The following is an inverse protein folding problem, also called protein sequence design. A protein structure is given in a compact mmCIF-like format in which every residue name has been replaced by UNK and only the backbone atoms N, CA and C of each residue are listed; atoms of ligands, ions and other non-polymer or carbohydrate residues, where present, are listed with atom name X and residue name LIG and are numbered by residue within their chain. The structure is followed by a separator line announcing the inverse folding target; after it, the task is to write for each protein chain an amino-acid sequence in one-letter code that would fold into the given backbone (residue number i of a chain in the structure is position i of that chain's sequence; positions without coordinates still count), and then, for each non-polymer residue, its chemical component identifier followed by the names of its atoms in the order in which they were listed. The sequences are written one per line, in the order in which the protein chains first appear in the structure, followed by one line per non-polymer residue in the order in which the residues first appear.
data_IF_091904959260
#
_entry.id   IF_091904959260
#
_cell.length_a   1.000
_cell.length_b   1.000
_cell.length_c   1.000
_cell.angle_alpha   90.00
_cell.angle_beta   90.00
_cell.angle_gamma   90.00
#
_symmetry.space_group_name_H-M   'P 1'
#
loop_
_entity.id
_entity.type
_entity.pdbx_description
1 polymer ?
#
# COMPACT_ATOMS: atom_id res chain seq x y z
N UNK A 1 55.65 -53.24 -53.60
CA UNK A 1 54.07 -53.73 -53.00
C UNK A 1 53.93 -52.03 -51.87
N UNK A 2 53.39 -51.07 -52.91
CA UNK A 2 52.23 -51.38 -52.97
C UNK A 2 51.83 -50.84 -51.49
N UNK A 3 51.29 -49.90 -51.57
CA UNK A 3 50.38 -48.32 -52.39
C UNK A 3 50.50 -47.19 -50.92
N UNK A 4 50.46 -45.51 -51.96
CA UNK A 4 49.88 -44.94 -51.76
C UNK A 4 49.72 -44.02 -50.35
N UNK A 5 49.84 -42.73 -50.18
CA UNK A 5 49.48 -41.65 -50.65
C UNK A 5 50.05 -40.33 -50.17
N UNK A 6 50.01 -39.61 -51.19
CA UNK A 6 50.99 -37.91 -51.55
C UNK A 6 50.54 -36.70 -50.74
N UNK A 7 51.61 -35.82 -50.64
CA UNK A 7 51.83 -34.72 -50.23
C UNK A 7 50.85 -33.73 -50.40
N UNK A 8 50.48 -32.49 -50.16
CA UNK A 8 51.34 -31.20 -50.09
C UNK A 8 50.35 -29.87 -48.97
N UNK A 9 51.45 -29.07 -49.25
CA UNK A 9 51.39 -27.86 -48.38
C UNK A 9 50.18 -26.94 -48.83
N UNK A 10 49.32 -26.04 -48.12
CA UNK A 10 49.31 -24.89 -48.42
C UNK A 10 48.90 -23.80 -47.20
N UNK A 11 49.39 -22.59 -47.38
CA UNK A 11 48.93 -21.46 -46.16
C UNK A 11 47.61 -21.11 -45.92
N UNK A 12 47.08 -21.01 -44.67
CA UNK A 12 45.81 -20.06 -44.50
C UNK A 12 45.94 -18.91 -44.13
N UNK A 13 45.56 -17.53 -44.91
CA UNK A 13 45.66 -16.34 -44.21
C UNK A 13 44.74 -15.99 -43.25
N UNK A 14 45.49 -15.42 -42.30
CA UNK A 14 44.04 -14.80 -41.09
C UNK A 14 43.29 -13.84 -41.77
N UNK A 15 41.84 -14.40 -41.93
CA UNK A 15 40.75 -12.77 -42.13
C UNK A 15 40.72 -12.40 -40.62
N UNK A 16 40.56 -11.31 -40.59
CA UNK A 16 40.06 -10.55 -39.34
C UNK A 16 38.69 -9.92 -39.93
N UNK A 17 37.80 -10.35 -39.45
CA UNK A 17 36.34 -9.96 -39.41
C UNK A 17 35.85 -8.98 -37.86
N UNK A 18 35.88 -8.17 -38.52
CA UNK A 18 34.75 -6.40 -37.81
C UNK A 18 33.92 -6.90 -38.12
N UNK A 19 33.36 -7.49 -37.04
CA UNK A 19 31.55 -7.95 -36.75
C UNK A 19 31.19 -6.17 -36.01
N UNK A 20 30.68 -5.41 -37.21
CA UNK A 20 30.07 -4.24 -36.50
C UNK A 20 28.51 -4.85 -36.11
N UNK A 21 28.28 -5.08 -34.64
CA UNK A 21 27.15 -4.94 -33.63
C UNK A 21 26.35 -3.57 -33.67
N UNK A 22 25.31 -3.85 -34.71
CA UNK A 22 24.95 -2.80 -34.72
C UNK A 22 23.39 -2.99 -33.55
N UNK A 23 23.63 -2.33 -32.77
CA UNK A 23 22.48 -2.12 -31.42
C UNK A 23 21.03 -1.84 -31.96
N UNK A 24 20.26 -2.32 -32.44
CA UNK A 24 19.05 -2.20 -33.02
C UNK A 24 18.36 -1.21 -31.35
N UNK A 25 18.09 -0.15 -31.10
CA UNK A 25 17.21 0.71 -30.39
C UNK A 25 15.85 0.04 -29.82
N UNK A 26 16.07 -0.87 -28.75
CA UNK A 26 14.44 -1.00 -28.62
C UNK A 26 13.78 -0.53 -28.60
N UNK A 27 12.28 -0.46 -28.78
CA UNK A 27 11.44 0.19 -28.22
C UNK A 27 11.27 1.13 -27.09
N UNK A 28 11.38 2.62 -27.63
CA UNK A 28 11.61 3.62 -26.37
C UNK A 28 10.58 3.46 -25.38
N UNK A 29 10.28 2.63 -23.97
CA UNK A 29 9.26 2.68 -23.15
C UNK A 29 9.29 4.26 -22.96
N UNK A 30 7.71 4.46 -23.20
CA UNK A 30 7.48 6.06 -23.48
C UNK A 30 7.36 6.49 -21.42
N UNK A 31 8.11 7.17 -21.12
CA UNK A 31 7.93 7.72 -20.02
C UNK A 31 6.68 8.11 -19.44
N UNK A 32 6.06 7.76 -18.03
CA UNK A 32 4.74 8.12 -18.08
C UNK A 32 4.28 9.92 -18.26
N UNK A 33 3.31 10.52 -18.92
CA UNK A 33 3.39 12.06 -18.88
C UNK A 33 3.38 12.25 -17.79
N UNK A 34 3.79 13.61 -17.23
CA UNK A 34 4.00 13.97 -15.78
C UNK A 34 2.26 14.10 -15.22
N UNK A 35 1.72 14.07 -14.34
CA UNK A 35 0.50 13.79 -14.20
C UNK A 35 -0.03 15.28 -14.46
N UNK A 36 -0.92 14.98 -15.50
CA UNK A 36 -2.15 16.42 -15.20
C UNK A 36 -2.14 17.36 -14.31
N UNK A 37 -1.74 18.11 -14.25
CA UNK A 37 -2.08 19.25 -12.84
C UNK A 37 -3.96 18.67 -12.33
N UNK A 38 -3.47 17.70 -11.57
CA UNK A 38 -4.69 16.74 -10.79
C UNK A 38 -5.54 17.66 -9.94
N UNK A 39 -6.54 17.29 -10.18
CA UNK A 39 -7.61 17.15 -9.20
C UNK A 39 -6.51 16.93 -7.76
N UNK A 40 -6.69 18.25 -6.39
CA UNK A 40 -6.44 18.21 -5.12
C UNK A 40 -7.04 16.65 -4.33
N UNK A 41 -7.26 15.97 -5.00
CA UNK A 41 -8.74 14.74 -4.43
C UNK A 41 -7.69 13.37 -3.92
N UNK A 42 -7.79 13.03 -2.62
CA UNK A 42 -7.19 11.51 -2.23
C UNK A 42 -8.20 10.17 -2.09
N UNK A 43 -7.90 9.46 -2.80
CA UNK A 43 -9.02 8.37 -2.39
C UNK A 43 -8.36 7.65 -1.23
N UNK A 44 -9.28 7.65 -0.11
CA UNK A 44 -8.89 6.88 1.04
C UNK A 44 -10.24 5.29 1.49
N UNK A 45 -9.52 4.58 1.38
CA UNK A 45 -9.70 3.35 1.09
C UNK A 45 -10.14 2.94 2.53
N UNK A 46 -11.32 2.86 3.43
CA UNK A 46 -11.57 1.89 4.39
C UNK A 46 -12.02 0.67 4.30
N UNK A 47 -12.31 0.06 5.54
CA UNK A 47 -12.93 -1.34 5.35
C UNK A 47 -14.71 -0.99 6.00
N UNK A 48 -15.76 -1.61 5.50
CA UNK A 48 -16.95 -1.56 6.25
C UNK A 48 -17.07 -2.91 7.02
N UNK A 49 -16.63 -3.54 7.39
CA UNK A 49 -16.32 -4.87 8.27
C UNK A 49 -15.66 -4.31 9.19
N UNK A 50 -15.93 -4.93 10.48
CA UNK A 50 -15.43 -4.69 11.95
C UNK A 50 -15.33 -5.34 12.75
N UNK A 51 -15.81 -6.64 12.45
CA UNK A 51 -15.57 -8.32 13.28
C UNK A 51 -14.77 -9.08 12.85
N UNK A 52 -13.63 -8.88 13.59
CA UNK A 52 -12.69 -9.91 13.07
C UNK A 52 -12.63 -11.23 14.09
N UNK A 53 -12.40 -12.23 13.17
CA UNK A 53 -12.85 -13.54 13.07
C UNK A 53 -11.53 -14.18 14.09
N UNK A 54 -11.07 -14.78 15.42
CA UNK A 54 -10.27 -15.35 16.16
C UNK A 54 -10.08 -16.89 15.45
N UNK A 55 -9.12 -17.14 15.64
CA UNK A 55 -9.16 -18.78 15.97
C UNK A 55 -9.55 -19.56 16.70
N UNK A 56 -10.62 -20.38 16.58
CA UNK A 56 -11.36 -20.94 17.61
C UNK A 56 -12.23 -20.39 17.70
N UNK A 57 -13.38 -19.55 16.58
CA UNK A 57 -14.85 -19.04 17.02
C UNK A 57 -14.80 -17.95 17.32
N UNK A 58 -13.79 -17.38 18.06
CA UNK A 58 -13.73 -16.05 19.14
C UNK A 58 -13.77 -14.60 17.78
N UNK A 59 -14.77 -13.74 18.42
CA UNK A 59 -14.50 -12.48 17.74
C UNK A 59 -13.71 -11.05 18.19
N UNK A 60 -13.19 -10.63 17.64
CA UNK A 60 -12.98 -9.00 18.18
C UNK A 60 -13.77 -8.13 17.17
N UNK A 61 -14.22 -6.54 18.40
CA UNK A 61 -14.71 -5.75 17.40
C UNK A 61 -13.50 -4.75 17.19
N UNK A 62 -13.28 -4.40 15.67
CA UNK A 62 -12.03 -3.37 15.37
C UNK A 62 -12.72 -2.31 14.46
N UNK A 63 -11.61 -1.57 13.78
CA UNK A 63 -12.34 -0.56 13.16
C UNK A 63 -11.02 -0.19 12.49
N UNK A 64 -10.52 1.31 11.46
CA UNK A 64 -10.03 2.30 11.23
C UNK A 64 -9.37 2.42 13.01
N UNK A 65 -7.76 2.50 13.06
CA UNK A 65 -6.94 3.57 13.93
C UNK A 65 -7.15 5.08 13.96
N UNK A 66 -7.90 5.31 15.18
CA UNK A 66 -8.32 6.97 14.80
C UNK A 66 -7.24 7.74 14.62
N UNK A 67 -6.00 7.63 15.04
CA UNK A 67 -4.31 8.53 14.72
C UNK A 67 -4.26 8.39 13.72
N UNK A 68 -3.91 6.53 12.90
CA UNK A 68 -3.66 6.62 11.99
C UNK A 68 -4.84 7.32 10.51
N UNK A 69 -5.84 7.28 10.33
CA UNK A 69 -7.01 8.29 9.28
C UNK A 69 -6.72 9.43 9.99
N UNK A 70 -6.65 10.13 11.06
CA UNK A 70 -7.15 11.48 11.37
C UNK A 70 -5.65 12.05 11.18
N UNK A 71 -4.46 12.09 11.79
CA UNK A 71 -3.06 12.45 11.35
C UNK A 71 -2.63 12.88 10.06
N UNK A 72 -2.81 11.72 8.94
CA UNK A 72 -2.89 11.95 7.64
C UNK A 72 -3.93 12.40 6.89
N UNK A 73 -5.06 12.03 7.22
CA UNK A 73 -6.38 13.10 7.10
C UNK A 73 -5.68 14.66 6.75
N UNK A 74 -6.03 14.79 8.00
CA UNK A 74 -5.54 16.57 8.81
C UNK A 74 -4.68 16.84 7.97
N UNK A 75 -3.37 16.81 8.30
CA UNK A 75 -1.92 17.08 6.99
C UNK A 75 -2.51 17.08 5.79
N UNK A 76 -3.03 16.41 4.70
CA UNK A 76 -3.87 16.54 3.57
C UNK A 76 -5.01 17.37 3.60
N UNK A 77 -6.14 17.78 4.50
CA UNK A 77 -6.60 18.58 4.38
C UNK A 77 -5.90 20.06 4.38
N UNK A 78 -5.27 19.96 5.56
CA UNK A 78 -4.32 21.42 5.64
C UNK A 78 -3.39 22.15 4.33
N UNK A 79 -2.93 20.90 3.52
CA UNK A 79 -1.79 21.13 2.44
C UNK A 79 -3.07 21.31 1.22
N UNK A 80 -4.50 21.24 1.72
CA UNK A 80 -5.65 21.77 0.49
C UNK A 80 -5.60 20.03 -0.50
N UNK A 81 -5.51 19.15 0.09
CA UNK A 81 -6.36 17.98 -0.54
C UNK A 81 -7.83 17.88 0.17
N UNK A 82 -8.43 17.05 -1.10
CA UNK A 82 -9.98 16.52 -0.59
C UNK A 82 -9.79 15.42 -0.36
N UNK A 83 -9.79 14.53 0.54
CA UNK A 83 -10.44 13.28 0.68
C UNK A 83 -11.83 12.52 0.16
N UNK A 84 -11.71 11.69 -0.65
CA UNK A 84 -12.61 11.15 -0.81
C UNK A 84 -12.73 9.76 -0.66
N UNK A 85 -13.85 9.54 0.54
CA UNK A 85 -13.45 7.85 1.50
C UNK A 85 -14.42 6.88 0.60
N UNK A 86 -14.21 5.82 0.40
CA UNK A 86 -14.37 4.49 -0.30
C UNK A 86 -14.31 3.56 0.57
N UNK A 87 -15.15 2.26 0.39
CA UNK A 87 -15.36 1.28 1.36
C UNK A 87 -15.95 0.07 0.17
N UNK A 88 -16.01 -1.53 0.71
CA UNK A 88 -16.39 -2.25 -0.55
C UNK A 88 -17.75 -1.59 -0.27
N UNK A 89 -18.68 -1.98 -0.97
CA UNK A 89 -19.89 -1.68 -1.39
C UNK A 89 -20.63 -0.47 -0.79
N UNK A 90 -19.72 0.72 -0.30
CA UNK A 90 -20.33 2.00 0.60
C UNK A 90 -20.68 1.80 2.10
N UNK A 91 -20.54 0.76 2.55
CA UNK A 91 -20.59 0.23 4.03
C UNK A 91 -19.74 1.29 4.76
N UNK A 92 -20.52 2.00 5.92
CA UNK A 92 -19.92 2.76 6.85
C UNK A 92 -18.74 2.15 7.35
N UNK A 93 -17.69 2.54 7.83
CA UNK A 93 -16.52 2.22 8.20
C UNK A 93 -17.06 1.94 9.74
N UNK A 94 -16.44 1.58 10.40
CA UNK A 94 -16.01 1.99 12.01
C UNK A 94 -14.97 2.10 12.40
N UNK A 95 -14.99 2.84 13.86
CA UNK A 95 -13.32 3.19 14.41
C UNK A 95 -13.19 2.44 15.59
N UNK A 96 -12.14 1.82 15.55
CA UNK A 96 -11.84 0.90 16.51
C UNK A 96 -11.73 1.55 17.87
N UNK A 97 -12.24 1.36 19.05
CA UNK A 97 -12.59 1.96 19.78
C UNK A 97 -11.22 1.66 20.80
N UNK A 98 -10.42 0.64 20.76
CA UNK A 98 -9.07 0.66 21.05
C UNK A 98 -7.86 1.60 20.70
N UNK A 99 -8.57 2.73 19.83
CA UNK A 99 -7.53 3.86 19.26
C UNK A 99 -7.81 4.75 20.16
N UNK A 100 -8.79 5.27 20.51
CA UNK A 100 -9.82 6.32 21.12
C UNK A 100 -8.90 6.81 22.58
N UNK A 101 -7.60 7.20 22.73
CA UNK A 101 -7.26 6.80 23.72
C UNK A 101 -5.92 8.12 23.37
N UNK A 102 -5.46 9.04 24.40
CA UNK A 102 -4.34 9.81 24.34
C UNK A 102 -3.33 9.52 24.08
N UNK A 103 -2.93 7.91 24.26
CA UNK A 103 -2.05 7.64 24.21
C UNK A 103 -1.39 7.45 22.42
N UNK A 104 -2.10 7.12 21.91
CA UNK A 104 -2.07 7.40 20.28
C UNK A 104 -1.64 8.61 19.76
N UNK A 105 -1.76 9.71 21.13
CA UNK A 105 -1.42 11.25 20.58
C UNK A 105 -0.17 11.67 21.55
N UNK A 106 0.29 11.03 21.84
CA UNK A 106 1.87 11.20 22.76
C UNK A 106 1.19 11.97 24.05
N UNK A 107 0.27 11.46 24.33
CA UNK A 107 -0.53 12.27 25.66
C UNK A 107 -0.70 13.24 25.73
N UNK A 108 -1.04 14.48 24.02
CA UNK A 108 -1.85 15.45 23.81
C UNK A 108 -3.15 15.16 23.96
N UNK A 109 -4.02 15.52 25.17
CA UNK A 109 -5.25 15.35 24.94
C UNK A 109 -5.85 16.26 23.94
N UNK A 110 -5.37 17.44 23.49
CA UNK A 110 -5.57 18.49 22.76
C UNK A 110 -5.80 17.93 21.34
N UNK A 111 -4.54 17.36 20.93
CA UNK A 111 -4.83 16.60 20.03
C UNK A 111 -5.60 15.20 19.73
N UNK A 112 -5.39 14.66 20.42
CA UNK A 112 -6.57 13.54 20.33
C UNK A 112 -8.06 14.17 20.59
N UNK A 113 -8.56 15.18 21.01
CA UNK A 113 -9.69 15.63 21.15
C UNK A 113 -10.43 15.94 19.75
N UNK A 114 -9.32 17.07 18.96
CA UNK A 114 -9.50 17.65 17.56
C UNK A 114 -8.86 16.09 16.53
N UNK A 115 -8.81 14.93 16.74
CA UNK A 115 -8.73 14.31 16.20
C UNK A 115 -9.93 13.39 16.30
N UNK A 116 -10.87 12.90 16.99
CA UNK A 116 -11.87 13.13 16.93
C UNK A 116 -13.15 13.68 16.61
N UNK A 117 -13.05 14.83 16.74
CA UNK A 117 -13.56 15.98 15.92
C UNK A 117 -13.77 15.71 14.65
N UNK A 118 -12.51 15.88 14.35
CA UNK A 118 -12.92 15.68 12.85
C UNK A 118 -12.74 14.59 12.14
N UNK A 119 -12.79 13.17 12.92
CA UNK A 119 -13.12 12.19 12.11
C UNK A 119 -14.61 12.45 12.29
N UNK A 120 -15.42 12.55 13.12
CA UNK A 120 -16.65 13.07 12.97
C UNK A 120 -17.33 13.75 12.32
N UNK A 121 -16.62 14.99 12.20
CA UNK A 121 -16.80 16.10 10.97
C UNK A 121 -16.95 15.34 9.60
N UNK A 122 -16.14 14.36 9.18
CA UNK A 122 -16.38 13.66 7.85
C UNK A 122 -17.68 12.90 7.59
N UNK A 123 -18.22 12.86 8.47
CA UNK A 123 -19.94 12.28 8.61
C UNK A 123 -20.23 10.60 8.19
N UNK A 124 -18.49 9.79 7.82
CA UNK A 124 -18.53 8.54 7.50
C UNK A 124 -18.82 7.34 8.24
N UNK A 125 -19.27 7.76 9.80
CA UNK A 125 -19.84 6.62 10.20
C UNK A 125 -21.29 6.14 10.42
N UNK A 126 -22.13 6.78 9.84
CA UNK A 126 -23.43 6.68 9.21
C UNK A 126 -23.62 5.99 8.38
N UNK A 127 -24.94 5.26 8.15
CA UNK A 127 -25.52 4.83 6.85
C UNK A 127 -25.96 5.93 6.38
N UNK A 128 -25.85 5.83 4.60
CA UNK A 128 -26.07 7.66 4.05
C UNK A 128 -25.48 7.91 3.90
N UNK A 129 -23.85 8.17 4.45
CA UNK A 129 -22.91 9.46 4.22
C UNK A 129 -22.09 8.97 3.16
N UNK A 130 -21.36 10.19 2.70
CA UNK A 130 -20.63 10.66 1.57
C UNK A 130 -19.98 9.15 1.36
N UNK A 131 -19.48 8.48 1.97
CA UNK A 131 -19.21 7.43 1.93
C UNK A 131 -19.18 6.51 0.75
N UNK A 132 -18.54 6.46 -0.60
CA UNK A 132 -18.72 5.69 -1.98
C UNK A 132 -18.13 4.63 -1.85
N UNK A 133 -19.02 3.49 -2.92
CA UNK A 133 -18.54 2.29 -2.76
C UNK A 133 -17.41 2.15 -3.77
N UNK A 134 -16.27 1.60 -3.70
CA UNK A 134 -15.09 0.95 -4.20
C UNK A 134 -15.14 1.18 -5.43
N UNK A 135 -16.02 0.34 -6.43
CA UNK A 135 -16.19 0.04 -7.62
C UNK A 135 -17.18 1.33 -7.97
N UNK A 136 -17.52 2.02 -7.47
CA UNK A 136 -17.87 3.79 -8.57
C UNK A 136 -17.05 4.39 -8.70
N UNK A 137 -15.75 4.11 -8.25
CA UNK A 137 -14.60 4.91 -8.46
C UNK A 137 -13.80 4.52 -10.22
N UNK A 138 -13.95 5.20 -11.33
CA UNK A 138 -13.42 4.51 -12.55
C UNK A 138 -11.88 4.94 -12.89
N UNK A 139 -11.75 4.01 -13.74
CA UNK A 139 -10.38 3.88 -14.08
C UNK A 139 -9.75 5.38 -14.56
N UNK A 140 -10.40 5.98 -14.96
CA UNK A 140 -10.43 7.36 -15.46
C UNK A 140 -10.33 8.57 -14.62
N UNK A 141 -11.67 7.82 -13.47
CA UNK A 141 -11.42 9.29 -12.18
C UNK A 141 -10.02 8.74 -11.15
N UNK A 142 -9.65 7.62 -11.48
CA UNK A 142 -8.24 6.92 -10.53
C UNK A 142 -6.98 8.15 -11.55
N UNK A 143 -7.15 8.10 -12.60
CA UNK A 143 -6.26 8.92 -12.81
C UNK A 143 -6.50 10.28 -12.63
N UNK A 144 -7.22 11.64 -12.14
CA UNK A 144 -7.13 12.70 -11.65
C UNK A 144 -7.04 12.59 -9.99
N UNK A 145 -6.77 11.46 -9.66
CA UNK A 145 -6.46 11.61 -8.26
C UNK A 145 -4.85 11.29 -7.66
N UNK A 146 -4.32 13.02 -6.92
CA UNK A 146 -3.05 12.82 -6.43
C UNK A 146 -2.61 11.49 -5.53
N UNK A 147 -3.30 10.60 -4.93
CA UNK A 147 -2.75 9.45 -4.58
C UNK A 147 -4.24 8.38 -3.58
N UNK A 148 -3.91 7.51 -3.39
CA UNK A 148 -4.27 6.05 -2.64
C UNK A 148 -4.01 5.85 -1.20
N UNK A 149 -4.73 6.85 -0.35
CA UNK A 149 -4.33 5.93 0.91
C UNK A 149 -4.97 4.99 2.29
N UNK A 150 -4.38 4.37 2.30
CA UNK A 150 -5.39 3.05 3.45
C UNK A 150 -4.95 3.86 4.79
N UNK A 151 -5.58 3.67 5.61
CA UNK A 151 -5.42 4.12 6.85
C UNK A 151 -5.27 2.26 7.46
N UNK A 152 -4.72 2.13 8.62
CA UNK A 152 -4.26 0.73 9.48
C UNK A 152 -6.18 0.41 10.64
N UNK A 153 -5.49 -0.30 11.49
CA UNK A 153 -6.36 -0.87 12.43
C UNK A 153 -6.26 -2.27 11.63
N UNK A 154 -7.34 -3.13 12.54
CA UNK A 154 -7.08 -4.34 12.03
C UNK A 154 -8.37 -4.96 10.99
N UNK A 155 -9.56 -4.03 10.75
CA UNK A 155 -10.15 -3.85 9.81
C UNK A 155 -9.71 -4.48 8.43
N UNK A 156 -8.74 -4.20 7.55
CA UNK A 156 -7.94 -4.25 6.27
C UNK A 156 -8.08 -5.91 6.01
N UNK A 157 -7.64 -6.34 7.22
CA UNK A 157 -7.63 -7.93 7.49
C UNK A 157 -8.82 -8.89 7.11
N UNK A 158 -10.18 -8.20 6.82
CA UNK A 158 -11.14 -8.59 6.89
C UNK A 158 -11.58 -8.60 5.41
N UNK A 159 -11.29 -8.01 5.04
CA UNK A 159 -12.10 -8.23 3.49
C UNK A 159 -11.09 -7.20 2.55
N UNK A 160 -10.32 -6.06 3.15
CA UNK A 160 -9.90 -5.26 2.06
C UNK A 160 -8.62 -5.96 1.00
N UNK A 161 -8.09 -7.31 2.03
CA UNK A 161 -6.88 -8.14 1.03
C UNK A 161 -7.45 -8.96 0.27
N UNK A 162 -8.46 -8.99 0.07
CA UNK A 162 -9.22 -9.61 -1.38
C UNK A 162 -10.59 -9.46 -2.09
N UNK A 163 -10.65 -7.60 -1.69
CA UNK A 163 -11.70 -7.16 -2.54
C UNK A 163 -10.81 -7.15 -3.76
N UNK A 164 -12.16 -7.67 -4.97
CA UNK A 164 -11.85 -7.24 -6.38
C UNK A 164 -11.44 -5.51 -6.64
N UNK A 165 -12.29 -4.73 -6.20
CA UNK A 165 -12.54 -3.36 -6.47
C UNK A 165 -10.91 -2.87 -6.16
N UNK A 166 -10.79 -2.92 -4.70
CA UNK A 166 -9.32 -2.93 -4.08
C UNK A 166 -8.51 -3.25 -5.32
N UNK A 167 -8.23 -4.63 -5.18
CA UNK A 167 -7.25 -5.06 -6.43
C UNK A 167 -7.21 -4.26 -7.98
N UNK A 168 -8.31 -4.16 -8.05
CA UNK A 168 -8.32 -2.66 -9.43
C UNK A 168 -7.65 -1.49 -8.99
N UNK A 169 -8.69 -1.18 -8.29
CA UNK A 169 -7.60 0.46 -7.74
C UNK A 169 -6.25 0.62 -8.04
N UNK A 170 -5.44 -0.75 -6.99
CA UNK A 170 -4.26 -0.86 -6.48
C UNK A 170 -3.29 -0.79 -7.73
N UNK A 171 -4.13 -1.96 -8.89
CA UNK A 171 -3.29 -2.16 -9.83
C UNK A 171 -3.43 -0.87 -10.71
N UNK A 172 -4.25 -0.33 -11.23
CA UNK A 172 -4.59 0.99 -11.90
C UNK A 172 -3.70 2.12 -11.12
N UNK A 173 -3.70 2.45 -9.75
CA UNK A 173 -2.61 3.30 -9.26
C UNK A 173 -0.92 2.72 -9.20
N UNK A 174 -0.81 1.98 -8.99
CA UNK A 174 0.30 1.33 -9.94
C UNK A 174 0.76 1.47 -11.10
N UNK A 175 0.22 1.50 -12.39
CA UNK A 175 -0.08 1.81 -13.06
C UNK A 175 0.41 3.02 -14.06
N UNK A 176 -0.67 4.18 -13.15
CA UNK A 176 -0.45 5.17 -13.24
C UNK A 176 1.40 5.89 -12.31
N UNK A 177 2.04 5.38 -11.56
CA UNK A 177 2.81 5.61 -10.58
C UNK A 177 2.20 6.48 -9.59
N UNK A 178 0.91 6.34 -8.84
CA UNK A 178 0.23 7.43 -8.18
C UNK A 178 0.75 7.06 -7.01
N UNK A 179 1.39 7.86 -5.78
CA UNK A 179 1.86 7.61 -4.55
C UNK A 179 0.54 6.80 -3.73
N UNK A 180 1.07 5.23 -3.64
CA UNK A 180 -0.13 4.76 -2.70
C UNK A 180 0.49 4.29 -1.19
N UNK A 181 -0.12 4.75 -0.46
CA UNK A 181 0.17 5.14 1.19
C UNK A 181 -0.57 3.97 2.16
N UNK A 182 0.13 3.51 3.17
CA UNK A 182 -0.97 2.36 3.63
C UNK A 182 -0.01 2.23 4.77
N UNK A 183 -0.54 2.39 6.25
CA UNK A 183 0.07 2.07 7.78
C UNK A 183 -0.99 1.05 8.41
N UNK A 184 -0.04 0.94 9.41
CA UNK A 184 -0.35 -0.56 10.26
C UNK A 184 -0.69 -1.81 9.69
N UNK A 185 -2.00 -2.31 9.21
CA UNK A 185 -2.57 -3.19 8.65
C UNK A 185 -2.96 -2.67 7.37
N UNK A 186 -3.08 -1.70 6.87
CA UNK A 186 -3.43 -0.91 5.59
C UNK A 186 -2.34 -1.79 4.40
N UNK A 187 -1.16 -2.03 4.99
CA UNK A 187 -0.64 -2.98 3.85
C UNK A 187 -1.13 -4.09 3.55
N UNK A 188 -2.10 -5.10 4.48
CA UNK A 188 -2.49 -6.07 3.91
C UNK A 188 -3.61 -5.89 2.73
N UNK A 189 -3.80 -4.90 2.36
CA UNK A 189 -4.83 -4.64 1.11
C UNK A 189 -3.88 -4.83 0.20
N UNK A 190 -2.60 -4.74 -0.38
CA UNK A 190 -2.00 -5.22 -1.48
C UNK A 190 -1.81 -5.98 -1.69
N UNK A 191 -2.53 -6.82 -0.94
CA UNK A 191 -2.72 -8.66 -1.74
C UNK A 191 -3.63 -8.89 -2.55
N UNK A 192 -4.93 -7.51 -2.33
CA UNK A 192 -6.03 -7.98 -3.01
C UNK A 192 -5.49 -7.10 -4.81
N UNK A 193 -4.31 -7.02 -4.88
CA UNK A 193 -3.66 -6.50 -6.41
C UNK A 193 -2.70 -8.10 -6.90
N UNK A 194 -3.32 -9.13 -6.27
CA UNK A 194 -2.49 -10.50 -6.85
C UNK A 194 -3.77 -10.94 -7.93
N UNK A 195 -2.80 -11.45 -8.87
CA UNK A 195 -4.00 -12.41 -9.99
C UNK A 195 -4.55 -13.72 -9.25
N UNK A 196 -5.48 -13.98 -8.83
CA UNK A 196 -5.45 -15.41 -8.47
C UNK A 196 -5.43 -16.59 -9.22
N UNK A 197 -4.66 -16.28 -10.18
CA UNK A 197 -4.35 -17.16 -11.73
C UNK A 197 -2.97 -17.54 -11.51
N UNK A 198 -2.36 -16.46 -11.38
CA UNK A 198 -1.13 -16.17 -11.28
C UNK A 198 -0.64 -15.48 -10.02
N UNK A 199 -0.44 -15.89 -9.04
CA UNK A 199 0.12 -15.86 -7.67
C UNK A 199 1.41 -15.27 -7.58
N UNK A 200 2.64 -16.13 -7.96
CA UNK A 200 3.87 -15.37 -8.24
C UNK A 200 3.73 -13.87 -9.13
N UNK A 201 3.04 -13.84 -10.00
CA UNK A 201 2.76 -12.40 -10.56
C UNK A 201 2.31 -11.23 -10.04
N UNK A 202 2.31 -11.13 -8.82
CA UNK A 202 1.63 -10.16 -7.82
C UNK A 202 2.86 -8.63 -7.91
N UNK A 203 1.77 -7.56 -8.52
CA UNK A 203 2.19 -6.49 -9.02
C UNK A 203 3.65 -5.32 -8.03
N UNK A 204 3.43 -5.61 -6.48
CA UNK A 204 4.53 -5.08 -5.38
C UNK A 204 5.62 -6.01 -5.06
N UNK A 205 5.81 -7.33 -5.63
CA UNK A 205 6.53 -8.40 -5.46
C UNK A 205 8.18 -7.86 -5.78
N UNK A 206 9.02 -7.84 -4.59
CA UNK A 206 10.34 -7.18 -4.80
C UNK A 206 9.95 -5.63 -4.33
N UNK A 207 8.92 -5.16 -3.87
CA UNK A 207 9.05 -3.72 -3.49
C UNK A 207 9.23 -4.39 -1.71
N UNK A 208 10.45 -3.16 -1.71
CA UNK A 208 10.25 -2.80 -0.45
C UNK A 208 9.20 -2.15 0.46
N UNK A 209 8.77 -2.95 1.87
CA UNK A 209 7.35 -2.51 2.46
C UNK A 209 7.43 -2.92 4.52
N UNK A 210 7.29 -1.94 4.88
CA UNK A 210 6.87 -1.97 6.07
C UNK A 210 5.65 -2.63 6.59
N UNK A 211 4.95 -3.13 7.44
CA UNK A 211 3.46 -3.53 8.08
C UNK A 211 3.79 -3.80 9.38
N UNK A 212 2.26 -3.61 10.29
CA UNK A 212 2.24 -4.14 11.98
C UNK A 212 3.07 -5.23 12.02
N UNK A 213 4.15 -5.44 13.02
CA UNK A 213 4.93 -6.38 12.55
C UNK A 213 4.37 -7.98 13.54
N UNK A 214 4.78 -8.89 13.19
CA UNK A 214 4.81 -10.21 13.83
C UNK A 214 5.04 -10.06 15.17
N UNK A 215 6.22 -9.91 15.09
CA UNK A 215 6.17 -9.09 16.80
C UNK A 215 5.34 -8.16 18.09
N UNK A 216 4.73 -7.40 17.06
CA UNK A 216 3.81 -6.47 17.50
C UNK A 216 2.46 -7.34 17.92
N UNK A 217 2.15 -7.94 16.22
CA UNK A 217 0.54 -9.01 16.62
C UNK A 217 0.81 -9.71 17.78
N UNK A 218 2.10 -10.77 17.95
CA UNK A 218 1.45 -11.76 19.11
C UNK A 218 1.82 -11.08 20.66
N UNK A 219 2.23 -9.90 20.63
CA UNK A 219 1.66 -9.09 21.41
C UNK A 219 0.47 -8.58 21.55
N UNK A 220 -0.07 -7.78 20.86
CA UNK A 220 -1.36 -7.62 20.36
C UNK A 220 -2.61 -8.93 20.82
N UNK A 221 -3.06 -10.14 20.09
CA UNK A 221 -3.03 -11.36 20.47
C UNK A 221 -3.37 -11.57 22.04
N UNK A 222 -2.21 -11.62 22.67
CA UNK A 222 -2.22 -11.96 23.92
C UNK A 222 -2.80 -10.22 25.12
N UNK A 223 -2.26 -9.48 24.83
CA UNK A 223 -3.16 -8.09 25.59
C UNK A 223 -4.32 -7.12 25.16
N UNK A 224 -4.62 -7.23 23.81
CA UNK A 224 -5.51 -6.85 23.15
C UNK A 224 -7.02 -7.53 22.47
N UNK A 225 -6.54 -8.71 22.39
CA UNK A 225 -7.52 -9.81 20.94
C UNK A 225 -8.45 -10.84 22.18
N UNK A 226 -7.44 -11.19 22.86
CA UNK A 226 -7.49 -12.81 23.44
C UNK A 226 -7.56 -14.11 23.03
N UNK A 227 -7.09 -13.71 21.94
CA UNK A 227 -6.78 -14.99 20.72
C UNK A 227 -6.52 -14.96 19.76
N UNK A 228 -6.34 -15.83 18.95
CA UNK A 228 -5.00 -15.84 17.47
C UNK A 228 -5.91 -15.61 16.40
N UNK A 229 -5.11 -14.60 15.24
CA UNK A 229 -5.26 -14.49 14.35
C UNK A 229 -5.17 -15.06 13.37
N UNK A 230 -6.06 -15.81 12.27
CA UNK A 230 -5.83 -16.78 11.00
C UNK A 230 -4.43 -16.60 10.45
N UNK A 231 -4.10 -15.08 10.56
CA UNK A 231 -3.03 -15.10 9.59
C UNK A 231 -2.05 -13.72 10.22
N UNK A 232 -1.18 -13.35 9.30
CA UNK A 232 -0.32 -12.41 10.02
C UNK A 232 0.09 -11.61 8.72
N UNK A 233 -0.29 -10.04 8.97
CA UNK A 233 0.05 -9.50 7.94
C UNK A 233 1.82 -9.57 7.43
N UNK A 234 2.39 -9.49 8.25
CA UNK A 234 4.14 -9.57 7.66
C UNK A 234 4.44 -10.73 6.63
N UNK A 235 4.23 -12.03 7.41
CA UNK A 235 3.96 -13.08 7.14
C UNK A 235 3.37 -13.13 5.94
N UNK A 236 1.96 -13.01 5.49
CA UNK A 236 1.00 -13.05 4.49
C UNK A 236 1.84 -12.62 3.09
N UNK A 237 2.53 -10.62 3.30
CA UNK A 237 2.73 -9.98 2.43
C UNK A 237 4.59 -10.48 2.10
N UNK A 238 5.38 -11.03 2.82
CA UNK A 238 6.27 -11.90 2.64
C UNK A 238 6.26 -13.10 1.72
N UNK A 239 5.23 -14.09 1.96
CA UNK A 239 5.18 -15.28 1.51
C UNK A 239 4.53 -14.37 -0.24
N UNK A 240 4.10 -12.92 -0.37
CA UNK A 240 4.10 -12.84 -1.42
C UNK A 240 4.99 -12.24 -2.84
N UNK A 241 6.21 -12.10 -1.97
CA UNK A 241 7.52 -11.48 -2.63
C UNK A 241 7.60 -10.33 -2.04
N UNK A 242 6.67 -9.76 -0.95
CA UNK A 242 7.37 -8.53 -0.70
C UNK A 242 8.53 -8.43 0.43
N UNK A 243 9.51 -7.15 0.18
CA UNK A 243 11.08 -7.05 0.99
C UNK A 243 10.41 -6.57 1.99
N UNK A 244 10.08 -6.89 2.89
CA UNK A 244 9.45 -6.36 4.66
C UNK A 244 10.63 -5.93 5.32
N UNK A 245 10.66 -4.95 5.77
CA UNK A 245 11.69 -3.81 6.72
C UNK A 245 10.85 -3.62 7.75
N UNK A 246 11.33 -3.93 9.06
CA UNK A 246 10.88 -3.81 9.94
C UNK A 246 11.96 -3.05 10.82
N UNK A 247 11.18 -1.77 11.62
CA UNK A 247 11.61 -0.96 12.66
C UNK A 247 11.48 -1.59 14.27
N UNK A 248 12.56 -0.98 15.20
CA UNK A 248 11.82 -1.80 16.59
C UNK A 248 9.98 -1.37 16.85
N UNK A 249 9.85 -2.80 17.24
CA UNK A 249 8.31 -2.88 17.96
C UNK A 249 7.52 -1.03 18.63
N UNK A 250 6.68 -0.71 18.46
CA UNK A 250 6.15 0.60 18.82
C UNK A 250 6.64 1.69 18.74
N UNK A 251 7.75 2.13 17.81
CA UNK A 251 8.57 3.19 17.40
C UNK A 251 8.16 3.77 15.73
N UNK A 252 7.75 4.44 15.62
CA UNK A 252 8.13 5.08 14.44
C UNK A 252 9.34 4.32 13.02
N UNK A 253 8.69 3.94 12.54
CA UNK A 253 9.13 3.15 11.02
C UNK A 253 8.33 3.01 9.87
N UNK A 254 8.95 3.97 8.63
CA UNK A 254 8.85 4.12 7.70
C UNK A 254 9.52 3.26 6.49
N UNK A 255 9.33 2.83 5.44
CA UNK A 255 9.20 2.79 4.31
C UNK A 255 9.09 3.23 2.98
N UNK A 256 9.45 4.04 2.20
CA UNK A 256 9.56 4.36 0.73
C UNK A 256 9.94 3.68 -0.34
N UNK A 257 9.37 3.14 -0.98
CA UNK A 257 9.34 2.61 -2.90
C UNK A 257 9.14 3.04 -3.48
N UNK A 258 9.64 3.71 -4.66
CA UNK A 258 9.06 4.09 -5.63
C UNK A 258 7.91 5.15 -5.35
N UNK A 259 6.74 4.73 -6.11
CA UNK A 259 5.39 5.20 -5.69
C UNK A 259 4.87 4.95 -4.43
N UNK A 260 5.11 3.50 -3.55
CA UNK A 260 5.01 2.95 -2.45
C UNK A 260 5.10 3.56 -1.06
N UNK A 261 4.40 4.30 -0.20
CA UNK A 261 4.78 4.06 1.13
C UNK A 261 4.06 3.64 2.34
N UNK A 262 4.70 2.98 2.97
CA UNK A 262 4.37 1.91 4.41
C UNK A 262 4.74 2.33 5.50
N UNK A 263 3.97 2.37 6.23
CA UNK A 263 3.76 2.74 7.67
C UNK A 263 3.68 1.76 8.89
N UNK A 264 4.65 1.05 9.61
CA UNK A 264 4.66 -0.04 10.16
C UNK A 264 3.69 0.04 11.19
N UNK A 265 3.22 1.26 12.09
CA UNK A 265 2.59 0.97 13.45
C UNK A 265 1.68 2.22 13.52
N UNK A 266 0.72 2.52 14.55
CA UNK A 266 0.39 3.79 14.67
C UNK A 266 1.52 4.88 15.08
N UNK A 267 2.90 4.45 15.82
CA UNK A 267 3.44 5.81 16.24
C UNK A 267 4.24 6.48 14.68
N UNK A 268 3.78 5.19 13.85
CA UNK A 268 4.56 6.35 12.56
C UNK A 268 3.66 7.31 11.84
N UNK A 269 2.29 7.59 12.12
CA UNK A 269 1.31 8.66 11.41
C UNK A 269 2.34 9.99 11.04
N UNK A 270 2.70 10.41 12.26
CA UNK A 270 3.44 12.04 11.70
C UNK A 270 4.31 11.96 10.66
N UNK A 271 5.26 10.89 10.64
CA UNK A 271 6.35 10.60 10.02
C UNK A 271 6.00 10.01 8.76
N UNK A 272 5.15 9.36 8.50
CA UNK A 272 4.30 8.85 7.13
C UNK A 272 3.59 10.05 6.52
N UNK A 273 2.46 10.93 7.32
CA UNK A 273 1.82 12.23 6.94
C UNK A 273 2.86 13.22 5.86
N UNK A 274 4.59 13.14 6.74
CA UNK A 274 5.27 14.34 6.25
C UNK A 274 6.11 13.68 4.79
N UNK A 275 6.37 12.50 4.75
CA UNK A 275 6.68 11.65 3.63
C UNK A 275 5.42 11.54 2.55
N UNK A 276 4.34 11.33 2.87
CA UNK A 276 3.11 11.56 1.74
C UNK A 276 2.67 12.99 1.10
N UNK A 277 3.10 13.86 2.32
CA UNK A 277 3.20 15.20 1.80
C UNK A 277 4.51 15.40 0.67
N UNK A 278 5.43 14.92 0.85
CA UNK A 278 7.02 15.39 -0.10
C UNK A 278 6.84 14.13 -0.82
N UNK A 279 6.43 13.65 -0.89
CA UNK A 279 5.90 12.39 -2.12
C UNK A 279 5.00 13.29 -3.23
N UNK A 280 3.70 13.64 -2.54
CA UNK A 280 3.01 14.72 -3.22
C UNK A 280 3.46 16.12 -3.90
N UNK A 281 4.29 16.78 -3.17
CA UNK A 281 4.73 17.67 -3.77
C UNK A 281 5.80 17.68 -5.00
N UNK A 282 6.43 16.29 -4.58
CA UNK A 282 7.59 16.26 -5.83
C UNK A 282 6.85 15.57 -7.19
N UNK A 283 5.62 15.02 -6.78
CA UNK A 283 5.05 14.31 -8.17
C UNK A 283 3.94 15.72 -9.11
N UNK A 284 4.45 16.48 -8.22
CA UNK A 284 3.61 18.22 -8.69
C UNK A 284 5.12 18.78 -9.57
N UNK A 285 6.12 19.06 -9.16
CA UNK A 285 7.18 19.90 -9.71
C UNK A 285 7.57 18.83 -11.46
N UNK A 286 7.53 20.18 -11.75
CA UNK A 286 7.21 19.91 -13.74
C UNK A 286 8.90 19.03 -14.26
#
# INVERSE_FOLDING_TARGET
MEKQDRAFSSTIARILLCGFYFFSPGPAVARPRSPVKGSRKVLVILSGEHTLRLVGGKTHETGFFLNELSVPLRALVAAGYTPIIATPGGRPPAMDVASATEKYFHGDRRKYLAAGEFVSGLNILAPGSSVIPLGSVTDEELAHYSAVFVPGGQAPMIELFRDPQAGRILRRAHALQLPTALICHGPVTLLSARDENKPLDWIYRGYRMTVFSDEEESRAESKVLGGKLAYYPEDALRAAGGLLEQGPSGAAHIVQDRELLTGQNPASDEEFSTALLTMLDNARKP
#
